data_IF_328392984527
#
_entry.id   IF_328392984527
#
_cell.length_a   1.000
_cell.length_b   1.000
_cell.length_c   1.000
_cell.angle_alpha   90.00
_cell.angle_beta   90.00
_cell.angle_gamma   90.00
#
_symmetry.space_group_name_H-M   'P 1'
#
loop_
_entity.id
_entity.type
_entity.pdbx_description
1 polymer ?
#
# COMPACT_ATOMS: atom_id res chain seq x y z
N UNK A 1 -11.65 22.67 17.86
CA UNK A 1 -10.97 21.22 17.03
C UNK A 1 -11.90 19.99 17.20
N UNK A 2 -12.28 19.29 16.45
CA UNK A 2 -13.29 18.27 17.00
C UNK A 2 -12.14 16.92 16.73
N UNK A 3 -12.35 16.47 17.91
CA UNK A 3 -11.02 15.00 18.05
C UNK A 3 -11.35 14.37 16.77
N UNK A 4 -10.46 14.24 16.14
CA UNK A 4 -10.44 13.79 14.36
C UNK A 4 -10.54 11.87 14.99
N UNK A 5 -11.57 11.50 14.62
CA UNK A 5 -11.73 9.80 15.11
C UNK A 5 -10.43 9.27 14.29
N UNK A 6 -9.98 8.76 15.00
CA UNK A 6 -8.65 7.95 14.56
C UNK A 6 -8.67 6.73 13.97
N UNK A 7 -10.27 5.97 14.31
CA UNK A 7 -10.53 4.57 13.17
C UNK A 7 -11.11 4.51 11.78
N UNK A 8 -11.52 6.47 11.66
CA UNK A 8 -11.94 6.96 10.26
C UNK A 8 -10.31 7.27 9.79
N UNK A 9 -9.38 7.77 10.49
CA UNK A 9 -8.72 8.32 10.08
C UNK A 9 -7.28 6.56 9.66
N UNK A 10 -7.32 5.47 10.01
CA UNK A 10 -6.71 4.09 9.89
C UNK A 10 -7.27 3.89 8.50
N UNK A 11 -8.75 3.31 8.88
CA UNK A 11 -9.49 2.75 7.43
C UNK A 11 -9.25 3.99 6.15
N UNK A 12 -8.49 5.34 5.93
CA UNK A 12 -8.29 6.37 5.50
C UNK A 12 -7.14 5.63 4.60
N UNK A 13 -6.03 5.44 5.80
CA UNK A 13 -4.52 5.29 5.21
C UNK A 13 -4.97 4.03 4.47
N UNK A 14 -5.56 2.56 5.44
CA UNK A 14 -5.91 1.50 4.39
C UNK A 14 -6.22 1.22 2.45
N UNK A 15 -7.31 2.25 2.81
CA UNK A 15 -8.05 2.41 1.48
C UNK A 15 -7.04 3.12 0.78
N UNK A 16 -6.52 3.96 1.00
CA UNK A 16 -5.16 5.01 0.09
C UNK A 16 -4.14 3.77 -0.63
N UNK A 17 -4.09 2.74 0.16
CA UNK A 17 -3.18 1.85 -0.37
C UNK A 17 -3.53 0.73 -1.31
N UNK A 18 -5.02 0.51 -0.90
CA UNK A 18 -5.52 -0.11 -1.76
C UNK A 18 -5.52 0.69 -3.24
N UNK A 19 -6.12 1.72 -3.31
CA UNK A 19 -6.24 2.81 -4.44
C UNK A 19 -4.56 2.71 -5.47
N UNK A 20 -3.55 2.70 -4.47
CA UNK A 20 -2.47 2.93 -5.33
C UNK A 20 -2.34 1.24 -5.79
N UNK A 21 -2.60 0.52 -5.36
CA UNK A 21 -2.77 -0.88 -5.88
C UNK A 21 -3.52 -1.40 -6.93
N UNK A 22 -5.20 -0.41 -7.08
CA UNK A 22 -5.63 -0.53 -7.91
C UNK A 22 -5.04 0.52 -8.87
N UNK A 23 -4.21 1.23 -9.14
CA UNK A 23 -3.79 2.19 -10.37
C UNK A 23 -2.69 1.15 -10.44
N UNK A 24 -2.00 0.38 -9.68
CA UNK A 24 -0.61 -0.17 -10.20
C UNK A 24 -1.53 -1.79 -10.91
N UNK A 25 -2.61 -2.38 -11.09
CA UNK A 25 -3.01 -2.98 -11.65
C UNK A 25 -3.27 -3.06 -12.91
N UNK A 26 -4.27 -1.27 -13.30
CA UNK A 26 -4.16 -0.87 -14.48
C UNK A 26 -3.17 -0.62 -15.37
N UNK A 27 -1.99 0.00 -14.80
CA UNK A 27 -0.74 0.15 -15.25
C UNK A 27 -0.05 -1.33 -16.00
N UNK A 28 -0.08 -2.07 -14.85
CA UNK A 28 0.45 -3.84 -15.25
C UNK A 28 -0.59 -4.01 -16.77
N UNK A 29 -1.81 -4.06 -16.97
CA UNK A 29 -2.88 -4.29 -17.60
C UNK A 29 -2.28 -3.71 -18.91
N UNK A 30 -2.23 -2.30 -18.49
CA UNK A 30 -1.51 -1.49 -19.82
C UNK A 30 0.00 -1.99 -20.73
N UNK A 31 0.49 -2.87 -20.19
CA UNK A 31 1.55 -3.90 -20.87
C UNK A 31 2.48 -3.41 -20.47
N UNK A 32 3.12 -2.63 -19.04
CA UNK A 32 4.43 -2.69 -18.46
C UNK A 32 4.23 -4.17 -17.31
N UNK A 33 5.12 -4.78 -17.68
CA UNK A 33 5.28 -6.05 -16.76
C UNK A 33 5.99 -6.07 -15.53
N UNK A 34 5.06 -5.33 -14.28
CA UNK A 34 5.87 -4.69 -13.35
C UNK A 34 5.35 -6.24 -12.07
N UNK A 35 5.18 -7.21 -12.52
CA UNK A 35 4.75 -8.40 -11.81
C UNK A 35 5.66 -8.64 -11.27
N UNK A 36 6.76 -8.77 -11.38
CA UNK A 36 7.94 -9.72 -10.89
C UNK A 36 8.10 -8.73 -9.29
N UNK A 37 8.03 -7.71 -8.98
CA UNK A 37 8.38 -6.95 -7.97
C UNK A 37 7.42 -5.86 -7.37
N UNK A 38 6.04 -6.33 -7.81
CA UNK A 38 5.23 -5.70 -6.96
C UNK A 38 5.37 -5.62 -5.36
N UNK A 39 6.20 -6.25 -4.77
CA UNK A 39 6.46 -5.55 -3.75
C UNK A 39 7.52 -4.54 -3.38
N UNK A 40 8.19 -4.35 -3.91
CA UNK A 40 8.98 -3.15 -4.25
C UNK A 40 8.20 -2.12 -4.68
N UNK A 41 7.55 -1.86 -6.29
CA UNK A 41 6.86 -1.42 -6.65
C UNK A 41 6.17 -0.54 -5.96
N UNK A 42 5.62 -1.32 -4.87
CA UNK A 42 4.78 -0.63 -3.80
C UNK A 42 5.58 0.59 -3.07
N UNK A 43 6.36 0.35 -3.24
CA UNK A 43 7.53 1.61 -2.06
C UNK A 43 7.43 2.52 -2.38
N UNK A 44 7.40 2.46 -4.35
CA UNK A 44 7.31 3.98 -4.91
C UNK A 44 6.06 4.94 -4.88
N UNK A 45 4.92 4.25 -4.59
CA UNK A 45 3.60 5.09 -4.27
C UNK A 45 3.72 4.89 -2.66
N UNK A 46 3.73 3.92 -1.95
CA UNK A 46 3.77 3.95 -0.65
C UNK A 46 4.70 4.97 0.42
N UNK A 47 6.03 5.06 -0.17
CA UNK A 47 6.60 6.11 0.63
C UNK A 47 6.77 7.23 0.89
N UNK A 48 5.88 8.36 -0.44
CA UNK A 48 5.47 9.65 -0.79
C UNK A 48 4.02 9.95 0.36
N UNK A 49 3.14 8.76 0.09
CA UNK A 49 2.11 8.68 1.06
C UNK A 49 2.45 8.69 2.48
N UNK A 50 3.38 7.86 2.93
CA UNK A 50 3.86 8.16 4.03
C UNK A 50 4.48 9.90 4.64
N UNK A 51 4.99 9.92 3.62
CA UNK A 51 6.18 11.27 3.90
C UNK A 51 4.58 12.64 4.05
N UNK A 52 3.86 12.24 2.93
CA UNK A 52 2.46 13.10 2.79
C UNK A 52 1.59 13.28 3.83
N UNK A 53 1.55 12.01 4.47
CA UNK A 53 0.40 11.87 5.66
C UNK A 53 1.39 12.20 7.23
N UNK A 54 2.99 12.30 7.10
CA UNK A 54 3.76 12.82 8.48
C UNK A 54 3.97 14.29 8.38
N UNK A 55 3.65 14.51 7.44
CA UNK A 55 3.43 16.33 7.22
C UNK A 55 2.28 17.42 7.76
N UNK A 56 1.40 16.45 8.35
CA UNK A 56 0.26 16.61 8.54
C UNK A 56 0.16 15.87 10.20
N UNK A 57 0.00 16.52 11.08
CA UNK A 57 -0.60 16.18 12.08
C UNK A 57 -1.91 15.84 12.19
N UNK A 58 -2.96 16.10 11.65
CA UNK A 58 -4.23 16.11 11.55
C UNK A 58 -4.01 14.37 10.78
N UNK A 59 -3.22 14.01 9.83
CA UNK A 59 -3.19 12.86 9.21
C UNK A 59 -2.51 11.68 9.77
N UNK A 60 -1.88 12.01 10.58
CA UNK A 60 -0.81 10.73 11.52
C UNK A 60 -1.23 9.80 11.89
N UNK A 61 -2.84 9.88 11.77
CA UNK A 61 -3.20 8.90 12.22
C UNK A 61 -3.42 7.34 11.01
N UNK A 62 -3.63 8.68 9.96
CA UNK A 62 -3.39 6.93 9.01
C UNK A 62 -2.21 6.54 8.04
N UNK A 63 -0.87 7.12 8.91
CA UNK A 63 0.46 6.33 8.88
C UNK A 63 0.47 4.78 9.44
N UNK A 64 -0.03 4.56 10.98
CA UNK A 64 -0.49 2.92 10.93
C UNK A 64 -1.51 2.17 9.52
N UNK A 65 -2.51 2.51 9.18
CA UNK A 65 -3.00 2.21 8.36
C UNK A 65 -2.46 2.10 6.85
N UNK A 66 -1.53 2.56 6.46
CA UNK A 66 -0.83 2.50 5.70
C UNK A 66 0.22 1.36 5.34
N UNK A 67 1.18 1.47 7.23
CA UNK A 67 1.82 0.59 6.97
C UNK A 67 1.29 -1.11 6.82
N UNK A 68 0.00 -0.96 7.76
CA UNK A 68 -0.25 -2.15 7.94
C UNK A 68 -0.79 -3.02 6.59
N UNK A 69 -1.79 -2.11 5.60
CA UNK A 69 -1.95 -2.87 4.24
C UNK A 69 -0.69 -2.83 3.17
N UNK A 70 0.41 -1.86 3.51
CA UNK A 70 1.82 -2.40 2.57
C UNK A 70 2.14 -3.60 3.43
N UNK A 71 2.51 -3.88 4.73
CA UNK A 71 2.76 -5.27 4.80
C UNK A 71 2.16 -6.36 4.53
N UNK A 72 0.96 -6.22 4.77
CA UNK A 72 -0.05 -7.10 4.41
C UNK A 72 0.13 -7.96 2.81
N UNK A 73 -0.24 -6.56 1.86
CA UNK A 73 0.42 -7.00 0.50
C UNK A 73 2.00 -7.29 0.39
N UNK A 74 2.72 -6.81 0.36
CA UNK A 74 4.45 -7.82 0.59
C UNK A 74 4.62 -8.61 1.01
N UNK A 75 3.68 -9.13 2.39
CA UNK A 75 3.70 -10.66 2.55
C UNK A 75 2.92 -11.59 1.62
N UNK A 76 1.85 -10.97 0.99
CA UNK A 76 0.48 -11.93 -0.14
C UNK A 76 1.78 -12.02 -0.92
N UNK A 77 2.97 -10.64 -1.87
CA UNK A 77 2.98 -11.25 -3.08
C UNK A 77 4.69 -12.28 -2.91
N UNK A 78 5.51 -11.97 -1.90
CA UNK A 78 6.05 -12.83 -1.32
C UNK A 78 5.52 -14.51 -1.13
N UNK A 79 4.27 -15.07 -0.59
CA UNK A 79 3.83 -15.80 -0.43
C UNK A 79 3.20 -16.38 -1.83
N UNK A 80 2.49 -15.79 -2.73
CA UNK A 80 3.08 -16.15 -4.09
C UNK A 80 3.93 -16.39 -4.79
N UNK A 81 4.82 -15.59 -4.79
CA UNK A 81 6.26 -16.23 -5.43
C UNK A 81 6.80 -17.44 -4.71
N UNK A 82 6.79 -17.40 -3.05
CA UNK A 82 7.28 -18.39 -3.03
C UNK A 82 6.35 -19.91 -3.55
N UNK A 83 5.27 -19.86 -3.27
CA UNK A 83 4.43 -20.66 -4.24
C UNK A 83 4.54 -20.99 -5.59
N UNK A 84 4.72 -20.15 -6.85
CA UNK A 84 5.39 -20.08 -7.72
C UNK A 84 6.28 -20.65 -8.22
N UNK A 85 7.35 -20.52 -7.11
CA UNK A 85 9.01 -21.17 -7.40
C UNK A 85 8.55 -22.63 -6.48
N UNK A 86 7.58 -22.88 -6.02
CA UNK A 86 7.40 -24.09 -5.48
C UNK A 86 7.17 -25.19 -6.46
N UNK A 87 6.19 -24.76 -6.94
CA UNK A 87 5.21 -25.43 -8.24
C UNK A 87 5.68 -25.27 -9.42
N UNK A 88 7.12 -24.71 -9.91
CA UNK A 88 7.18 -24.65 -11.41
C UNK A 88 8.91 -25.32 -11.00
#
# INVERSE_FOLDING_TARGET
>A
MAKPNSTVNFFLGFGLVIVGHLFQLLVTLLGIPVVFLVGVVQLIYVIPLIIWARRNPSRAGMVPGILVSAGIAFLLNAACFGLLFSIA
#
